data_IF_193659947968
#
_entry.id   IF_193659947968
#
_cell.length_a   1.000
_cell.length_b   1.000
_cell.length_c   1.000
_cell.angle_alpha   90.00
_cell.angle_beta   90.00
_cell.angle_gamma   90.00
#
_symmetry.space_group_name_H-M   'P 1'
#
loop_
_entity.id
_entity.type
_entity.pdbx_description
1 polymer ?
#
# COMPACT_ATOMS: atom_id res chain seq x y z
N UNK A 1 28.97 25.03 -23.35
CA UNK A 1 29.24 24.71 -21.79
C UNK A 1 30.00 23.39 -21.93
N UNK A 2 30.74 23.55 -20.20
CA UNK A 2 31.29 22.57 -20.24
C UNK A 2 32.09 22.37 -18.72
N UNK A 3 32.23 21.47 -17.80
CA UNK A 3 32.25 22.24 -16.32
C UNK A 3 31.54 21.66 -15.64
N UNK A 4 30.50 21.16 -15.31
CA UNK A 4 29.94 20.82 -14.08
C UNK A 4 30.01 18.96 -14.14
N UNK A 5 29.42 18.56 -14.62
CA UNK A 5 29.15 16.44 -14.84
C UNK A 5 30.75 16.05 -14.49
N UNK A 6 31.42 16.49 -14.52
CA UNK A 6 33.09 16.33 -13.90
C UNK A 6 33.16 15.93 -12.55
N UNK A 7 32.59 16.44 -11.62
CA UNK A 7 32.66 16.77 -10.04
C UNK A 7 32.22 15.47 -9.30
N UNK A 8 31.31 14.98 -9.75
CA UNK A 8 29.96 13.30 -9.42
C UNK A 8 31.40 12.23 -9.43
N UNK A 9 31.53 12.51 -10.25
CA UNK A 9 32.58 10.76 -10.82
C UNK A 9 34.13 11.22 -10.20
N UNK A 10 34.36 12.19 -9.36
CA UNK A 10 36.03 12.61 -8.91
C UNK A 10 35.35 12.44 -6.96
N UNK A 11 34.31 12.11 -6.47
CA UNK A 11 33.37 11.77 -5.82
C UNK A 11 34.12 10.33 -4.77
N UNK A 12 34.96 10.29 -3.70
CA UNK A 12 35.00 9.19 -3.00
C UNK A 12 34.03 8.81 -2.67
N UNK A 13 33.33 7.46 -2.00
CA UNK A 13 31.88 6.84 -1.84
C UNK A 13 31.38 7.28 -0.18
N UNK A 14 31.69 7.86 0.65
CA UNK A 14 31.59 8.84 1.86
C UNK A 14 30.79 10.07 1.55
N UNK A 15 31.46 10.60 0.76
CA UNK A 15 31.50 12.24 -0.32
C UNK A 15 30.19 12.19 -0.87
N UNK A 16 30.19 11.22 -1.75
CA UNK A 16 29.12 11.06 -2.70
C UNK A 16 27.90 10.94 -1.82
N UNK A 17 28.02 9.66 -0.71
CA UNK A 17 26.49 9.57 0.16
C UNK A 17 25.92 11.10 1.48
N UNK A 18 27.11 12.10 1.53
CA UNK A 18 27.13 12.89 2.37
C UNK A 18 27.16 14.21 1.35
N UNK A 19 26.80 14.05 -0.06
CA UNK A 19 26.14 14.69 -0.84
C UNK A 19 24.46 14.68 -1.28
N UNK A 20 24.29 13.02 -1.19
CA UNK A 20 23.20 12.89 -1.66
C UNK A 20 22.28 12.96 -0.28
N UNK A 21 22.47 12.64 1.03
CA UNK A 21 21.93 13.06 2.05
C UNK A 21 21.80 14.71 2.09
N UNK A 22 22.55 15.51 1.62
CA UNK A 22 22.52 16.69 1.34
C UNK A 22 21.74 17.27 0.52
N UNK A 23 21.47 16.36 -0.09
CA UNK A 23 20.56 16.67 -1.63
C UNK A 23 19.05 16.23 -1.44
N UNK A 24 18.91 16.06 -0.24
CA UNK A 24 17.79 15.28 0.60
C UNK A 24 17.14 13.96 -0.26
N UNK A 25 17.73 13.22 -0.64
CA UNK A 25 17.46 12.39 -1.26
C UNK A 25 16.99 10.89 -0.27
N UNK A 26 15.78 10.10 -0.71
CA UNK A 26 15.13 8.88 0.12
C UNK A 26 16.61 7.98 0.45
N UNK A 27 15.89 7.16 1.68
CA UNK A 27 16.13 5.91 1.55
C UNK A 27 16.98 5.11 0.60
N UNK A 28 15.69 4.74 0.10
CA UNK A 28 16.12 4.21 -1.62
C UNK A 28 17.14 4.33 -2.50
N UNK A 29 16.67 5.97 -2.46
CA UNK A 29 17.68 6.32 -3.98
C UNK A 29 19.14 6.65 -3.30
N UNK A 30 19.95 6.67 -1.74
CA UNK A 30 20.12 6.72 -1.47
C UNK A 30 21.68 5.34 -1.30
N UNK A 31 20.54 4.30 -0.76
CA UNK A 31 21.10 3.23 -0.33
C UNK A 31 21.48 2.57 -1.77
N UNK A 32 20.95 2.50 -2.89
CA UNK A 32 21.02 2.12 -4.59
C UNK A 32 22.15 2.83 -5.70
N UNK A 33 21.57 4.17 -5.63
CA UNK A 33 22.01 4.78 -6.70
C UNK A 33 23.81 4.91 -6.74
N UNK A 34 23.96 4.52 -7.96
CA UNK A 34 25.28 4.97 -8.24
C UNK A 34 25.90 6.19 -8.77
N UNK A 35 27.07 6.53 -9.00
CA UNK A 35 27.63 8.02 -9.50
C UNK A 35 27.29 7.86 -11.45
N UNK A 36 27.23 7.17 -11.65
CA UNK A 36 27.15 6.94 -13.12
C UNK A 36 25.48 6.72 -13.22
N UNK A 37 24.90 6.39 -13.20
CA UNK A 37 23.26 6.27 -12.78
C UNK A 37 22.62 8.04 -12.36
N UNK A 38 22.94 8.51 -11.21
CA UNK A 38 23.01 10.00 -11.36
C UNK A 38 23.27 10.57 -11.99
N UNK A 39 24.25 10.38 -12.79
CA UNK A 39 25.15 11.58 -13.79
C UNK A 39 24.22 11.21 -15.19
N UNK A 40 23.49 10.06 -15.56
CA UNK A 40 22.52 10.09 -16.21
C UNK A 40 21.64 10.72 -16.40
N UNK A 41 20.57 10.64 -15.10
CA UNK A 41 19.67 10.64 -14.37
C UNK A 41 19.53 13.02 -14.72
N UNK A 42 20.82 13.35 -14.14
CA UNK A 42 21.30 15.12 -13.93
C UNK A 42 22.41 15.48 -14.02
N UNK A 43 22.56 16.29 -14.88
CA UNK A 43 23.71 16.91 -15.31
C UNK A 43 23.92 18.04 -13.97
N UNK A 44 23.00 18.00 -13.16
CA UNK A 44 23.06 19.51 -11.68
C UNK A 44 22.24 18.49 -10.52
N UNK A 45 22.36 17.86 -9.57
CA UNK A 45 21.33 17.24 -8.55
C UNK A 45 21.00 17.82 -7.52
N UNK A 46 21.91 19.58 -7.48
CA UNK A 46 21.10 20.74 -6.78
C UNK A 46 19.94 21.13 -7.38
N UNK A 47 19.69 20.68 -8.42
CA UNK A 47 18.43 21.53 -9.77
C UNK A 47 17.65 20.44 -9.49
N UNK A 48 17.53 19.05 -9.86
CA UNK A 48 17.21 18.00 -9.50
C UNK A 48 17.11 16.89 -8.98
N UNK A 49 16.06 16.74 -7.92
CA UNK A 49 16.19 15.41 -6.80
C UNK A 49 15.60 14.54 -7.42
N UNK A 50 16.90 12.37 -7.32
CA UNK A 50 16.51 11.79 -8.06
C UNK A 50 15.46 11.12 -6.97
N UNK A 51 14.61 10.51 -7.61
CA UNK A 51 13.68 9.25 -6.86
C UNK A 51 13.15 8.13 -7.30
N UNK A 52 13.21 6.83 -6.92
CA UNK A 52 12.97 5.62 -7.20
C UNK A 52 11.67 5.77 -7.33
N UNK A 53 11.73 5.06 -8.80
CA UNK A 53 10.12 5.25 -9.53
C UNK A 53 9.72 3.45 -9.32
N UNK A 54 10.46 2.55 -8.98
CA UNK A 54 9.93 1.26 -9.25
C UNK A 54 11.34 0.41 -8.93
N UNK A 55 11.34 -0.93 -8.17
CA UNK A 55 12.66 -1.65 -8.01
C UNK A 55 11.80 -3.19 -9.09
N UNK A 56 12.99 -3.13 -10.09
CA UNK A 56 12.84 -4.65 -10.88
C UNK A 56 13.63 -6.09 -10.50
N UNK A 57 13.12 -6.55 -10.54
CA UNK A 57 13.88 -8.31 -10.52
C UNK A 57 14.63 -7.96 -12.18
N UNK A 58 15.79 -8.21 -11.81
CA UNK A 58 17.35 -8.32 -12.84
C UNK A 58 16.94 -9.27 -13.87
N UNK A 59 16.53 -10.41 -13.03
CA UNK A 59 15.81 -11.90 -13.16
C UNK A 59 14.15 -11.99 -13.81
N UNK A 60 13.52 -11.37 -14.21
CA UNK A 60 12.24 -11.15 -14.02
C UNK A 60 11.71 -12.88 -14.79
N UNK A 61 12.03 -12.84 -16.03
CA UNK A 61 11.72 -13.88 -17.13
C UNK A 61 11.90 -15.06 -15.97
N UNK A 62 12.84 -15.04 -15.21
CA UNK A 62 12.76 -16.53 -14.54
C UNK A 62 11.75 -17.09 -13.79
N UNK A 63 11.09 -16.06 -13.55
CA UNK A 63 10.30 -16.20 -11.94
C UNK A 63 8.56 -15.73 -12.24
N UNK A 64 8.55 -15.05 -13.59
CA UNK A 64 7.63 -15.13 -14.80
C UNK A 64 6.71 -16.88 -15.02
N UNK A 65 7.47 -17.83 -15.11
CA UNK A 65 7.81 -19.43 -15.71
C UNK A 65 8.19 -20.71 -14.84
N UNK A 66 7.13 -21.93 -14.66
CA UNK A 66 8.37 -22.69 -13.53
C UNK A 66 9.25 -23.29 -14.70
N UNK A 67 10.13 -24.07 -14.64
CA UNK A 67 10.84 -23.85 -12.51
C UNK A 67 10.73 -22.99 -12.38
N UNK A 68 10.30 -22.05 -11.41
CA UNK A 68 11.33 -21.03 -10.91
C UNK A 68 12.66 -21.37 -10.12
N UNK A 69 13.31 -20.26 -10.08
CA UNK A 69 14.84 -20.26 -9.28
C UNK A 69 14.46 -20.32 -7.76
N UNK A 70 15.45 -21.37 -7.20
CA UNK A 70 15.62 -21.44 -5.71
C UNK A 70 16.56 -20.57 -5.06
N UNK A 71 16.50 -19.42 -5.51
CA UNK A 71 17.13 -18.29 -5.16
C UNK A 71 16.75 -16.76 -5.18
N UNK A 72 17.18 -15.55 -4.41
CA UNK A 72 16.43 -14.55 -4.26
C UNK A 72 16.72 -13.81 -5.77
N UNK A 73 15.89 -12.86 -6.13
CA UNK A 73 16.08 -11.66 -7.40
C UNK A 73 16.82 -10.83 -6.88
N UNK A 74 17.61 -10.91 -7.32
CA UNK A 74 18.45 -9.26 -7.89
C UNK A 74 17.42 -8.15 -8.01
N UNK A 75 17.11 -6.91 -6.86
CA UNK A 75 16.31 -6.18 -6.87
C UNK A 75 17.44 -5.18 -7.75
N UNK A 76 17.09 -3.95 -8.83
CA UNK A 76 17.77 -3.18 -9.38
C UNK A 76 16.62 -1.93 -9.12
N UNK A 77 16.79 -0.96 -8.88
CA UNK A 77 16.12 0.43 -8.90
C UNK A 77 16.21 1.01 -9.89
N UNK A 78 14.90 1.29 -10.52
CA UNK A 78 14.55 2.40 -11.49
C UNK A 78 14.36 3.75 -11.25
N UNK A 79 14.86 4.37 -11.76
CA UNK A 79 14.87 6.44 -10.70
C UNK A 79 14.27 7.08 -12.12
N UNK A 80 13.73 8.07 -11.59
CA UNK A 80 13.10 9.12 -12.19
C UNK A 80 13.94 10.74 -11.49
N UNK A 81 13.49 11.83 -11.86
CA UNK A 81 13.48 12.95 -11.57
C UNK A 81 12.44 13.95 -11.21
N UNK A 82 12.38 14.90 -10.21
CA UNK A 82 11.35 16.09 -9.82
C UNK A 82 12.44 17.18 -9.85
N UNK A 83 11.94 18.32 -9.91
CA UNK A 83 12.60 19.88 -9.93
C UNK A 83 12.66 19.77 -7.81
N UNK A 84 13.87 20.28 -8.04
CA UNK A 84 14.55 20.84 -6.24
C UNK A 84 13.36 21.60 -5.81
N UNK A 85 12.31 22.64 -6.58
CA UNK A 85 11.40 23.58 -5.75
C UNK A 85 10.57 22.52 -5.69
N UNK A 86 9.95 21.71 -6.56
CA UNK A 86 8.89 20.81 -6.54
C UNK A 86 9.02 19.73 -5.20
N UNK A 87 10.27 19.16 -5.36
CA UNK A 87 10.71 18.06 -4.09
C UNK A 87 10.74 18.82 -2.81
N UNK A 88 11.20 20.29 -2.78
CA UNK A 88 10.99 20.90 -0.99
C UNK A 88 9.16 21.09 -1.21
N UNK A 89 8.55 21.67 -1.98
CA UNK A 89 7.02 21.46 -1.93
C UNK A 89 6.26 20.55 -0.95
N UNK A 90 7.04 19.12 -2.04
CA UNK A 90 6.24 17.68 -1.13
C UNK A 90 6.68 17.29 -0.09
N UNK A 91 8.19 17.22 0.03
CA UNK A 91 8.50 16.96 1.74
C UNK A 91 8.17 18.29 2.95
N UNK A 92 7.90 19.07 2.50
CA UNK A 92 7.20 20.05 3.23
C UNK A 92 5.73 20.09 3.59
N UNK A 93 5.14 19.84 3.42
CA UNK A 93 3.92 19.16 2.92
C UNK A 93 3.47 18.17 3.42
N UNK A 94 4.53 16.78 3.69
CA UNK A 94 4.42 15.37 4.12
C UNK A 94 4.65 15.93 6.06
N UNK A 95 6.08 16.75 6.33
CA UNK A 95 6.07 17.35 7.79
C UNK A 95 5.47 17.95 8.03
N UNK A 96 4.42 18.60 7.43
CA UNK A 96 3.41 20.01 7.90
C UNK A 96 1.99 18.59 8.04
N UNK A 97 1.99 18.01 7.34
CA UNK A 97 0.70 16.85 7.51
C UNK A 97 0.93 16.23 9.19
N UNK A 98 2.62 15.43 8.91
CA UNK A 98 2.85 14.51 10.59
C UNK A 98 2.83 15.66 11.88
N UNK A 99 3.03 17.22 11.70
CA UNK A 99 2.94 17.97 13.06
C UNK A 99 1.55 18.46 13.13
N UNK A 100 0.19 17.99 11.66
CA UNK A 100 -0.69 18.05 12.52
C UNK A 100 -1.26 16.78 12.95
N UNK A 101 -0.88 16.02 11.83
CA UNK A 101 -1.72 14.39 12.85
C UNK A 101 -1.62 14.15 14.27
N UNK A 102 -0.04 14.82 14.41
CA UNK A 102 0.74 14.71 16.20
C UNK A 102 -0.22 15.61 16.66
N UNK A 103 -0.72 16.84 15.98
CA UNK A 103 -1.46 17.68 17.31
C UNK A 103 -3.01 16.99 17.31
N UNK A 104 -3.54 16.15 16.57
CA UNK A 104 -4.80 15.67 16.19
C UNK A 104 -4.35 14.34 17.40
N UNK A 105 -4.19 13.85 17.20
CA UNK A 105 -3.43 12.32 18.19
C UNK A 105 -3.44 12.75 19.85
N UNK A 106 -2.73 13.94 19.71
CA UNK A 106 -2.84 14.69 21.19
C UNK A 106 -4.16 15.43 21.87
N UNK A 107 -5.47 15.01 21.01
CA UNK A 107 -6.74 15.73 20.89
C UNK A 107 -7.65 14.52 21.04
N UNK A 108 -7.91 13.58 19.92
CA UNK A 108 -8.40 12.79 19.82
C UNK A 108 -7.81 11.29 19.46
N UNK A 109 -8.07 10.15 19.59
CA UNK A 109 -7.32 8.61 19.28
C UNK A 109 -8.19 7.64 18.66
N UNK A 110 -9.36 8.04 18.54
CA UNK A 110 -10.50 7.18 17.42
C UNK A 110 -9.62 6.99 16.59
N UNK A 111 -8.90 7.68 15.76
CA UNK A 111 -8.40 7.27 14.59
C UNK A 111 -9.22 7.78 13.22
N UNK A 112 -10.33 8.34 13.12
CA UNK A 112 -11.36 8.82 12.49
C UNK A 112 -11.41 10.49 11.92
N UNK A 113 -10.05 10.59 12.49
CA UNK A 113 -9.09 11.96 11.75
C UNK A 113 -8.18 11.84 11.29
N UNK A 114 -7.67 12.05 10.41
CA UNK A 114 -6.67 11.97 9.57
C UNK A 114 -5.88 12.94 9.15
N UNK A 115 -4.81 13.40 8.85
CA UNK A 115 -3.76 14.65 8.32
C UNK A 115 -3.20 13.66 6.88
N UNK A 116 -3.74 14.12 5.72
CA UNK A 116 -3.04 13.67 4.79
C UNK A 116 -2.56 14.66 3.72
N UNK A 117 -1.95 14.59 2.73
CA UNK A 117 -1.46 15.77 1.68
C UNK A 117 -2.02 15.91 0.42
N UNK A 118 -2.84 17.17 0.32
CA UNK A 118 -3.42 17.01 -1.61
C UNK A 118 -2.77 18.28 -2.51
N UNK A 119 -3.21 18.00 -3.69
CA UNK A 119 -2.76 19.04 -4.13
C UNK A 119 -3.58 19.80 -5.01
N UNK A 120 -3.98 20.74 -4.83
CA UNK A 120 -5.55 21.66 -5.65
C UNK A 120 -4.55 21.49 -6.99
N UNK A 121 -5.18 21.14 -8.01
CA UNK A 121 -4.95 22.49 -9.12
C UNK A 121 -4.54 20.99 -10.39
N UNK A 122 -3.67 21.91 -11.26
CA UNK A 122 -3.00 20.90 -12.28
C UNK A 122 -1.38 21.88 -13.38
N UNK A 123 -0.71 21.31 -12.72
CA UNK A 123 0.92 21.34 -13.54
C UNK A 123 1.31 22.83 -12.85
N UNK A 124 1.54 23.94 -13.75
CA UNK A 124 2.31 25.47 -12.93
C UNK A 124 1.53 26.11 -11.76
N UNK A 125 0.13 25.58 -11.29
CA UNK A 125 -0.62 26.44 -10.53
C UNK A 125 -0.97 25.74 -9.40
N UNK A 126 -0.37 24.00 -8.87
CA UNK A 126 -0.29 22.72 -7.69
C UNK A 126 -0.31 23.97 -6.71
N UNK A 127 -1.16 24.01 -5.83
CA UNK A 127 -0.88 24.12 -4.98
C UNK A 127 -1.59 22.86 -3.09
N UNK A 128 -0.17 22.71 -2.84
CA UNK A 128 -0.05 21.54 -2.35
C UNK A 128 -0.53 22.39 -0.60
N UNK A 129 -1.91 21.67 0.14
CA UNK A 129 -1.97 21.68 1.43
C UNK A 129 -1.96 20.48 2.12
N UNK A 130 -1.89 20.18 3.61
CA UNK A 130 -2.83 19.55 4.28
C UNK A 130 -4.21 19.55 4.22
N UNK A 131 -4.44 18.35 3.86
CA UNK A 131 -6.02 18.03 4.27
C UNK A 131 -6.12 17.13 5.58
N UNK A 132 -7.21 17.73 6.42
CA UNK A 132 -7.61 17.12 7.63
C UNK A 132 -9.02 16.57 7.12
N UNK A 133 -8.52 15.02 6.97
CA UNK A 133 -9.91 14.06 6.72
C UNK A 133 -10.86 13.93 8.31
N UNK A 134 -12.13 14.68 8.43
CA UNK A 134 -13.18 14.18 9.21
C UNK A 134 -14.10 13.27 9.16
N UNK A 135 -13.93 12.10 9.06
CA UNK A 135 -14.92 11.05 8.39
C UNK A 135 -15.81 10.22 9.43
N UNK A 136 -16.90 9.77 8.85
CA UNK A 136 -18.24 10.37 9.58
C UNK A 136 -19.37 9.02 8.84
N UNK A 137 -18.35 7.88 9.57
CA UNK A 137 -18.81 6.54 8.80
C UNK A 137 -20.45 6.27 9.59
N UNK A 138 -21.21 6.01 8.19
CA UNK A 138 -22.58 5.82 8.44
C UNK A 138 -22.69 4.22 7.93
N UNK A 139 -23.70 3.20 8.39
CA UNK A 139 -24.01 1.95 7.88
C UNK A 139 -25.38 2.14 6.91
N UNK A 140 -24.79 1.62 5.95
CA UNK A 140 -25.42 1.24 4.29
C UNK A 140 -24.88 2.78 2.92
N UNK A 141 -25.52 2.37 2.10
CA UNK A 141 -25.15 3.14 0.78
C UNK A 141 -26.32 4.41 1.19
N UNK A 142 -25.43 5.80 0.83
CA UNK A 142 -26.41 6.87 0.64
C UNK A 142 -26.38 7.44 -1.06
N UNK A 143 -27.05 7.03 -1.42
CA UNK A 143 -27.74 7.32 -2.91
C UNK A 143 -26.66 8.42 -3.59
N UNK A 144 -25.81 8.70 -3.42
CA UNK A 144 -25.18 9.91 -4.58
C UNK A 144 -23.85 10.69 -3.32
N UNK A 145 -22.25 10.43 -3.83
CA UNK A 145 -21.45 11.83 -3.16
C UNK A 145 -22.38 12.94 -2.97
N UNK A 146 -22.30 14.07 -2.05
CA UNK A 146 -22.92 15.08 -1.31
C UNK A 146 -21.60 15.46 -1.07
N UNK A 147 -21.32 16.89 -1.06
CA UNK A 147 -20.74 17.94 -0.14
C UNK A 147 -22.30 18.19 0.91
N UNK A 148 -21.90 17.94 1.59
CA UNK A 148 -22.48 17.93 3.09
C UNK A 148 -22.32 19.52 4.04
N UNK A 149 -23.61 20.09 4.02
CA UNK A 149 -23.23 21.39 4.93
C UNK A 149 -22.85 20.80 6.38
N UNK A 150 -22.03 21.54 6.94
CA UNK A 150 -21.09 20.89 8.39
C UNK A 150 -22.54 21.25 9.52
N UNK A 151 -23.81 21.69 9.42
CA UNK A 151 -24.90 21.52 9.97
C UNK A 151 -25.89 20.32 9.94
N UNK A 152 -25.37 19.87 8.90
CA UNK A 152 -26.16 18.41 8.30
C UNK A 152 -25.77 17.24 9.15
N UNK A 153 -24.25 17.10 9.96
CA UNK A 153 -23.15 16.45 10.64
C UNK A 153 -24.03 15.96 11.93
N UNK A 154 -24.35 17.27 12.35
CA UNK A 154 -25.05 17.41 13.51
C UNK A 154 -26.48 15.94 13.46
N UNK A 155 -27.23 15.82 12.49
CA UNK A 155 -28.31 15.41 12.30
C UNK A 155 -27.72 13.85 12.14
N UNK A 156 -26.72 13.48 11.35
CA UNK A 156 -25.91 12.49 10.99
C UNK A 156 -25.44 11.53 12.61
N UNK A 157 -24.42 11.82 13.07
CA UNK A 157 -24.10 11.53 14.52
C UNK A 157 -25.41 11.12 15.32
N UNK A 158 -26.90 11.25 14.83
CA UNK A 158 -28.08 10.32 15.71
C UNK A 158 -28.37 9.05 15.45
N UNK A 159 -27.86 8.94 13.64
CA UNK A 159 -28.25 7.80 13.72
C UNK A 159 -27.87 6.28 14.12
N UNK A 160 -28.74 5.09 14.45
CA UNK A 160 -28.41 3.87 14.47
C UNK A 160 -27.19 3.35 13.82
N UNK A 161 -25.79 2.90 14.61
CA UNK A 161 -24.57 2.21 14.26
C UNK A 161 -23.38 3.10 13.93
N UNK A 162 -23.73 4.36 13.08
CA UNK A 162 -22.85 5.57 12.94
C UNK A 162 -21.61 5.74 13.98
N UNK A 163 -20.55 5.88 13.53
CA UNK A 163 -19.11 6.07 13.89
C UNK A 163 -18.34 7.56 13.12
N UNK A 164 -18.55 8.65 14.91
CA UNK A 164 -17.59 10.08 14.51
C UNK A 164 -16.53 9.89 15.69
N UNK A 165 -15.84 10.96 15.56
CA UNK A 165 -15.06 11.24 16.53
C UNK A 165 -15.51 11.80 17.73
N UNK A 166 -15.46 11.80 18.55
CA UNK A 166 -15.77 12.01 19.87
C UNK A 166 -15.56 13.47 20.21
N UNK A 167 -14.78 14.05 19.28
CA UNK A 167 -14.64 15.39 19.10
C UNK A 167 -15.44 16.38 17.77
N UNK A 168 -15.99 17.40 18.05
CA UNK A 168 -17.26 18.00 16.75
C UNK A 168 -15.69 18.38 16.26
N UNK A 169 -16.55 18.45 14.61
CA UNK A 169 -15.76 19.20 13.65
C UNK A 169 -15.61 20.73 13.57
N UNK A 170 -16.35 21.40 14.49
CA UNK A 170 -16.53 22.67 14.75
C UNK A 170 -15.51 23.09 16.33
N UNK A 171 -14.71 22.08 16.80
CA UNK A 171 -13.84 21.84 18.03
C UNK A 171 -12.51 21.49 17.42
N UNK A 172 -12.72 20.58 16.27
CA UNK A 172 -11.40 20.01 15.48
C UNK A 172 -10.59 21.55 14.87
N UNK A 173 -11.63 22.02 14.03
CA UNK A 173 -10.93 22.90 13.06
C UNK A 173 -10.80 24.61 14.26
N UNK A 174 -10.69 24.45 15.65
CA UNK A 174 -10.69 25.22 16.22
C UNK A 174 -9.03 25.04 17.10
N UNK A 175 -8.61 23.95 17.19
CA UNK A 175 -7.32 23.56 17.83
C UNK A 175 -6.47 23.33 16.78
N UNK A 176 -6.93 22.76 15.54
CA UNK A 176 -5.70 22.47 14.27
C UNK A 176 -5.33 23.96 13.46
N UNK A 177 -4.93 24.21 13.39
CA UNK A 177 -4.83 25.93 12.42
C UNK A 177 -4.86 25.96 11.33
N UNK A 178 -5.60 27.28 10.68
CA UNK A 178 -5.56 27.25 9.27
C UNK A 178 -4.45 27.22 8.37
N UNK A 179 -3.68 27.33 9.28
CA UNK A 179 -1.96 27.19 8.06
C UNK A 179 -0.89 26.06 9.14
N UNK A 180 -0.30 25.93 8.72
CA UNK A 180 0.80 25.38 9.29
C UNK A 180 2.27 25.44 8.75
N UNK A 181 3.15 25.54 9.76
CA UNK A 181 4.98 25.18 9.05
C UNK A 181 4.88 24.18 8.58
N UNK A 182 5.66 23.50 7.61
CA UNK A 182 6.37 22.43 7.21
C UNK A 182 8.23 22.97 7.39
N UNK A 183 9.21 22.03 7.65
CA UNK A 183 10.24 22.10 7.34
C UNK A 183 10.85 20.64 6.99
N UNK A 184 12.44 21.04 6.09
CA UNK A 184 12.96 20.04 5.68
C UNK A 184 14.48 20.20 5.92
N UNK A 185 15.19 18.92 6.22
CA UNK A 185 16.86 19.66 6.17
C UNK A 185 17.24 19.64 8.21
N UNK A 186 18.23 18.39 7.82
CA UNK A 186 19.07 18.58 9.73
C UNK A 186 20.40 19.92 9.50
N UNK A 187 20.83 19.51 10.27
CA UNK A 187 21.93 21.29 10.51
C UNK A 187 23.07 21.03 9.07
N UNK A 188 23.66 19.92 8.63
CA UNK A 188 24.65 19.57 7.34
C UNK A 188 23.67 20.48 5.98
N UNK A 189 22.55 20.77 5.73
CA UNK A 189 21.91 20.42 4.84
C UNK A 189 21.21 21.90 4.28
N UNK A 190 20.65 22.21 3.04
CA UNK A 190 19.82 23.53 3.21
C UNK A 190 18.73 23.52 3.64
N UNK A 191 18.38 23.74 5.51
CA UNK A 191 17.36 23.81 5.78
C UNK A 191 15.90 25.08 4.69
N UNK A 192 15.42 24.24 4.36
CA UNK A 192 14.07 24.53 3.72
C UNK A 192 12.89 24.82 4.28
N UNK A 193 12.32 25.54 4.94
CA UNK A 193 10.66 26.02 5.50
C UNK A 193 9.89 26.30 4.33
N UNK A 194 8.61 26.35 4.29
CA UNK A 194 7.31 26.63 3.85
C UNK A 194 6.51 26.93 5.35
N UNK A 195 5.90 28.56 5.36
CA UNK A 195 5.45 28.72 6.45
C UNK A 195 4.15 29.10 5.36
N UNK A 196 2.95 29.22 6.29
CA UNK A 196 1.90 29.18 5.53
C UNK A 196 1.32 28.54 4.66
N UNK A 197 1.48 27.24 4.76
CA UNK A 197 0.89 26.02 3.86
C UNK A 197 -0.78 25.80 4.69
N UNK A 198 -1.91 25.62 3.88
CA UNK A 198 -2.88 25.99 3.60
C UNK A 198 -3.36 24.13 4.99
N UNK A 199 -4.45 24.58 6.13
CA UNK A 199 -4.70 23.46 6.80
C UNK A 199 -6.33 23.13 5.60
N UNK A 200 -7.15 22.12 5.05
CA UNK A 200 -8.10 22.23 4.63
C UNK A 200 -9.10 21.15 5.59
N UNK A 201 -10.19 21.66 6.02
CA UNK A 201 -10.44 20.36 6.69
C UNK A 201 -11.86 19.82 5.45
N UNK A 202 -11.80 18.05 5.07
CA UNK A 202 -12.78 17.79 4.60
C UNK A 202 -13.52 16.67 5.20
N UNK A 203 -14.63 16.71 5.05
CA UNK A 203 -15.91 16.32 6.05
C UNK A 203 -16.45 14.93 5.57
N UNK A 204 -15.86 13.92 5.08
CA UNK A 204 -15.71 13.13 4.10
C UNK A 204 -16.94 11.94 3.96
N UNK A 205 -17.65 12.46 3.22
CA UNK A 205 -18.98 11.23 2.74
C UNK A 205 -18.46 10.68 1.26
N UNK A 206 -17.52 10.51 1.29
CA UNK A 206 -16.58 9.77 0.46
C UNK A 206 -17.48 8.63 -0.47
N UNK A 207 -17.52 9.01 -1.97
CA UNK A 207 -18.47 7.59 -2.72
C UNK A 207 -17.70 8.12 -4.07
N UNK A 208 -17.68 6.97 -5.21
CA UNK A 208 -17.15 7.28 -6.96
C UNK A 208 -15.96 6.39 -6.91
N UNK A 209 -15.90 6.45 -8.40
CA UNK A 209 -15.65 4.92 -9.02
C UNK A 209 -14.77 5.30 -10.19
N UNK A 210 -13.91 3.79 -10.02
CA UNK A 210 -13.38 3.13 -11.65
C UNK A 210 -12.21 1.64 -11.44
N UNK A 211 -12.33 0.55 -11.56
CA UNK A 211 -11.52 -0.54 -12.83
C UNK A 211 -11.89 -0.08 -13.63
N UNK A 212 -11.75 -1.95 -14.19
CA UNK A 212 -13.09 -2.59 -15.03
C UNK A 212 -14.14 -2.90 -13.72
N UNK A 213 -14.79 -2.59 -12.85
CA UNK A 213 -15.94 -2.92 -12.11
C UNK A 213 -16.90 -4.31 -13.24
N UNK A 214 -16.35 -4.41 -14.15
CA UNK A 214 -17.11 -6.01 -14.54
C UNK A 214 -16.22 -7.10 -14.06
N UNK A 215 -15.19 -7.44 -13.62
CA UNK A 215 -14.68 -8.12 -12.69
C UNK A 215 -15.00 -7.84 -11.38
N UNK A 216 -14.92 -6.79 -10.75
CA UNK A 216 -15.27 -6.71 -9.27
C UNK A 216 -16.42 -6.65 -8.57
N UNK A 217 -16.70 -7.98 -7.99
CA UNK A 217 -18.15 -8.77 -7.08
C UNK A 217 -18.20 -7.94 -5.93
N UNK A 218 -19.37 -7.23 -6.29
CA UNK A 218 -20.73 -6.29 -5.05
C UNK A 218 -20.96 -7.67 -4.07
N UNK A 219 -20.42 -8.35 -2.70
CA UNK A 219 -20.74 -9.07 -2.36
C UNK A 219 -22.10 -9.28 -1.44
N UNK A 220 -23.18 -8.62 -1.55
CA UNK A 220 -24.65 -8.06 -1.09
C UNK A 220 -25.29 -9.30 -0.28
N UNK A 221 -24.21 -10.82 0.18
CA UNK A 221 -24.85 -11.54 1.44
C UNK A 221 -25.21 -12.57 1.11
N UNK A 222 -24.69 -13.26 -0.20
CA UNK A 222 -25.14 -15.15 -0.40
C UNK A 222 -23.97 -15.60 -0.58
N UNK A 223 -23.07 -16.47 -0.41
CA UNK A 223 -22.07 -17.20 -0.50
C UNK A 223 -21.09 -17.14 -1.49
N UNK A 224 -21.52 -16.49 -2.44
CA UNK A 224 -20.64 -16.36 -3.59
C UNK A 224 -19.12 -15.85 -3.49
N UNK A 225 -17.95 -17.21 -3.70
CA UNK A 225 -16.85 -16.86 -3.13
C UNK A 225 -15.92 -16.92 -4.29
N UNK A 226 -15.33 -15.76 -4.82
CA UNK A 226 -15.17 -15.68 -6.52
C UNK A 226 -14.37 -16.66 -6.95
N UNK A 227 -12.79 -17.02 -6.44
CA UNK A 227 -12.40 -18.09 -7.44
C UNK A 227 -12.66 -19.54 -6.70
N UNK A 228 -13.79 -19.82 -6.83
CA UNK A 228 -14.60 -21.32 -6.29
C UNK A 228 -14.76 -21.76 -6.93
N UNK A 229 -15.51 -21.14 -8.36
CA UNK A 229 -15.64 -22.17 -9.70
C UNK A 229 -14.82 -23.32 -10.13
N UNK A 230 -14.17 -23.83 -9.21
CA UNK A 230 -13.38 -25.30 -10.02
C UNK A 230 -12.32 -25.33 -10.15
N UNK A 231 -11.76 -24.93 -9.58
CA UNK A 231 -10.05 -25.39 -10.03
C UNK A 231 -10.06 -26.95 -10.79
N UNK A 232 -10.55 -27.51 -11.59
CA UNK A 232 -10.57 -28.80 -11.87
C UNK A 232 -9.57 -29.40 -12.55
N UNK A 233 -8.92 -29.82 -11.15
CA UNK A 233 -7.01 -30.12 -11.41
C UNK A 233 -7.00 -31.06 -12.50
N UNK A 234 -6.48 -30.67 -13.39
CA UNK A 234 -5.68 -31.06 -13.98
C UNK A 234 -3.89 -30.20 -13.96
N UNK A 235 -3.85 -29.41 -13.61
CA UNK A 235 -2.62 -28.85 -13.05
C UNK A 235 -2.77 -27.77 -12.32
N UNK A 236 -1.73 -27.67 -11.38
CA UNK A 236 -1.82 -27.53 -10.12
C UNK A 236 -1.09 -25.93 -9.60
N UNK A 237 -0.97 -25.12 -10.16
CA UNK A 237 -0.44 -23.85 -10.07
C UNK A 237 -1.17 -22.94 -9.07
N UNK A 238 -0.77 -22.74 -7.97
CA UNK A 238 -1.16 -21.91 -7.35
C UNK A 238 -0.98 -20.48 -7.34
N UNK A 239 -1.53 -19.05 -7.03
CA UNK A 239 -1.45 -17.74 -7.67
C UNK A 239 -1.75 -17.15 -6.60
N UNK A 240 -1.02 -15.43 -6.69
CA UNK A 240 -1.74 -14.79 -5.91
C UNK A 240 -3.34 -14.08 -6.36
N UNK A 241 -3.92 -14.00 -4.86
CA UNK A 241 -5.60 -13.82 -5.27
C UNK A 241 -6.20 -15.00 -4.68
N UNK A 242 -5.82 -16.17 -4.64
CA UNK A 242 -6.29 -17.55 -4.47
C UNK A 242 -7.39 -17.31 -2.75
N UNK A 243 -8.22 -17.88 -2.54
CA UNK A 243 -8.89 -18.08 -1.47
C UNK A 243 -8.13 -19.13 -0.47
N UNK A 244 -7.73 -18.50 0.74
CA UNK A 244 -7.08 -19.58 1.72
C UNK A 244 -8.15 -19.94 3.17
N UNK A 245 -7.45 -20.87 4.00
CA UNK A 245 -8.14 -21.02 5.34
C UNK A 245 -6.62 -21.90 5.85
N UNK A 246 -7.17 -21.42 7.34
CA UNK A 246 -6.25 -22.51 8.22
C UNK A 246 -7.30 -24.02 8.66
N UNK A 247 -8.42 -23.55 8.45
CA UNK A 247 -9.42 -24.62 8.89
C UNK A 247 -9.08 -26.11 7.59
N UNK A 248 -9.21 -27.31 8.29
CA UNK A 248 -9.06 -28.13 7.45
C UNK A 248 -10.37 -28.80 6.47
N UNK A 249 -11.66 -28.30 6.74
CA UNK A 249 -12.75 -28.54 6.43
C UNK A 249 -13.11 -27.67 5.35
N UNK A 250 -12.57 -26.86 4.86
CA UNK A 250 -12.78 -26.02 3.63
C UNK A 250 -13.95 -25.05 3.68
N UNK A 251 -14.40 -25.20 5.34
CA UNK A 251 -15.61 -24.27 5.78
C UNK A 251 -15.11 -22.86 6.29
N UNK A 252 -14.99 -22.03 4.95
CA UNK A 252 -13.93 -20.55 5.36
C UNK A 252 -14.80 -19.53 6.30
N UNK A 253 -14.75 -20.11 7.24
CA UNK A 253 -15.52 -19.14 8.82
C UNK A 253 -14.29 -17.79 8.62
N UNK A 254 -15.39 -16.47 8.75
CA UNK A 254 -15.07 -15.27 8.71
C UNK A 254 -13.40 -14.74 9.41
N UNK A 255 -13.48 -15.65 10.48
CA UNK A 255 -12.01 -15.31 11.35
C UNK A 255 -10.80 -16.02 10.37
N UNK A 256 -11.23 -17.00 9.84
CA UNK A 256 -10.04 -18.36 9.51
C UNK A 256 -9.72 -18.19 8.16
N UNK A 257 -9.66 -16.69 7.30
CA UNK A 257 -9.44 -17.23 5.98
C UNK A 257 -9.67 -16.12 5.18
N UNK A 258 -8.42 -15.98 4.12
CA UNK A 258 -8.42 -14.66 3.34
C UNK A 258 -7.86 -15.38 2.13
N UNK A 259 -7.07 -13.93 1.44
CA UNK A 259 -6.37 -13.87 0.20
C UNK A 259 -4.83 -14.50 0.54
N UNK A 260 -4.12 -15.14 -0.77
CA UNK A 260 -2.80 -15.01 -1.02
C UNK A 260 -2.87 -13.80 -1.57
N UNK A 261 -1.41 -13.23 -1.10
CA UNK A 261 -0.49 -12.08 -0.71
C UNK A 261 0.51 -12.50 -2.66
N UNK A 262 1.46 -11.28 -2.40
CA UNK A 262 2.36 -11.71 -3.32
C UNK A 262 3.58 -13.19 -2.78
N UNK A 263 4.03 -13.95 -4.62
CA UNK A 263 4.77 -14.92 -3.82
C UNK A 263 6.18 -14.47 -3.39
N UNK A 264 6.60 -14.67 -2.46
CA UNK A 264 7.82 -14.81 -2.03
C UNK A 264 8.92 -15.49 -1.60
N UNK A 265 10.41 -15.30 -1.81
CA UNK A 265 11.16 -15.98 -1.14
C UNK A 265 12.17 -15.03 -0.14
N UNK A 266 12.19 -15.98 0.89
CA UNK A 266 13.33 -15.13 2.36
C UNK A 266 14.73 -15.67 1.29
N UNK A 267 15.33 -14.76 1.59
CA UNK A 267 16.78 -13.77 1.77
C UNK A 267 17.94 -15.02 2.34
N UNK A 268 17.40 -15.30 3.36
CA UNK A 268 18.63 -16.06 4.17
C UNK A 268 18.42 -17.91 3.65
N UNK A 269 17.35 -18.39 3.59
CA UNK A 269 16.89 -19.86 3.19
C UNK A 269 16.14 -19.83 1.99
N UNK A 270 16.48 -21.58 1.32
CA UNK A 270 15.68 -22.06 -0.08
C UNK A 270 14.24 -21.58 -0.18
N UNK A 271 13.58 -21.23 0.72
CA UNK A 271 12.45 -21.35 1.11
C UNK A 271 11.13 -20.38 0.35
N UNK A 272 10.51 -20.65 -0.32
CA UNK A 272 9.42 -20.18 -0.96
C UNK A 272 8.05 -20.18 -0.58
N UNK A 273 7.15 -19.08 -0.72
CA UNK A 273 6.11 -19.27 -0.28
C UNK A 273 5.50 -17.81 -0.61
N UNK A 274 3.59 -17.79 0.40
CA UNK A 274 3.29 -16.25 -0.14
C UNK A 274 3.47 -15.50 1.15
N UNK A 275 2.58 -14.44 0.73
CA UNK A 275 2.77 -13.42 1.86
C UNK A 275 0.78 -13.78 1.96
N UNK A 276 0.38 -13.46 3.33
CA UNK A 276 -0.88 -13.14 3.20
C UNK A 276 -0.81 -12.40 5.03
N UNK A 277 -2.06 -12.09 5.74
CA UNK A 277 -2.29 -11.31 6.94
C UNK A 277 -1.82 -12.19 8.34
N UNK A 278 -1.70 -11.26 9.32
CA UNK A 278 -1.24 -12.33 10.38
C UNK A 278 -2.69 -12.87 11.00
N UNK A 279 -3.60 -11.80 11.27
CA UNK A 279 -4.97 -11.95 11.88
C UNK A 279 -5.77 -12.96 11.13
N UNK A 280 -5.60 -13.79 9.90
CA UNK A 280 -6.07 -14.81 9.27
C UNK A 280 -5.37 -16.14 9.65
N UNK A 281 -4.65 -16.30 10.67
CA UNK A 281 -3.48 -17.52 10.35
C UNK A 281 -3.77 -18.17 11.85
N UNK A 282 -4.37 -17.16 13.04
CA UNK A 282 -4.72 -17.59 14.51
C UNK A 282 -6.12 -17.36 14.63
N UNK A 283 -6.64 -17.86 15.84
CA UNK A 283 -8.31 -17.61 16.59
C UNK A 283 -7.88 -16.58 17.44
N UNK A 284 -9.57 -16.42 17.79
CA UNK A 284 -9.62 -15.95 19.01
C UNK A 284 -9.67 -16.48 20.31
N UNK A 285 -9.53 -18.17 20.17
CA UNK A 285 -9.38 -18.94 21.27
C UNK A 285 -7.85 -19.14 21.68
N UNK A 286 -7.28 -18.28 20.81
CA UNK A 286 -5.65 -18.54 20.71
C UNK A 286 -4.66 -17.45 22.22
N UNK A 287 -3.77 -17.69 22.73
CA UNK A 287 -3.19 -16.49 24.16
C UNK A 287 -2.10 -15.65 23.02
N UNK A 288 -1.66 -15.85 22.03
CA UNK A 288 -0.90 -14.89 21.39
C UNK A 288 -1.07 -15.85 19.47
N UNK A 289 -0.87 -14.67 19.09
CA UNK A 289 -0.55 -14.73 17.38
C UNK A 289 0.01 -15.54 16.80
N UNK A 290 1.44 -15.79 17.48
CA UNK A 290 2.28 -16.93 17.46
C UNK A 290 1.94 -18.27 17.44
N UNK A 291 0.80 -18.62 18.35
CA UNK A 291 0.21 -20.21 18.40
C UNK A 291 -0.61 -20.31 16.86
N UNK A 292 -0.92 -19.23 15.87
CA UNK A 292 -0.82 -19.57 14.66
C UNK A 292 0.64 -19.98 13.96
N UNK A 293 1.55 -20.33 14.46
CA UNK A 293 2.84 -21.17 13.54
C UNK A 293 2.49 -22.25 13.66
N UNK A 294 2.85 -23.02 12.17
CA UNK A 294 2.76 -24.40 12.11
C UNK A 294 1.28 -25.31 11.96
N UNK A 295 0.76 -23.78 11.91
CA UNK A 295 -0.64 -24.74 11.05
C UNK A 295 -0.77 -24.36 10.03
N UNK A 296 -1.31 -25.80 9.48
CA UNK A 296 -1.69 -26.07 8.24
C UNK A 296 -2.73 -25.03 7.43
N UNK A 297 -2.21 -24.61 6.28
CA UNK A 297 -2.91 -23.67 5.45
C UNK A 297 -3.64 -24.77 3.98
N UNK A 298 -4.98 -24.09 3.80
CA UNK A 298 -5.73 -25.23 2.73
C UNK A 298 -6.20 -24.52 1.87
N UNK A 299 -6.23 -24.57 0.74
CA UNK A 299 -7.68 -23.88 -0.33
C UNK A 299 -8.15 -24.80 -0.57
N UNK A 300 -9.27 -24.40 -1.49
CA UNK A 300 -10.56 -25.38 -1.66
C UNK A 300 -10.44 -26.90 -1.52
N UNK A 301 -11.52 -27.56 -1.54
CA UNK A 301 -11.40 -29.02 -1.75
C UNK A 301 -10.67 -29.22 -0.59
N UNK A 302 -10.01 -29.10 0.59
CA UNK A 302 -9.18 -29.58 1.28
C UNK A 302 -7.59 -29.56 1.10
N UNK A 303 -7.45 -28.95 -0.46
CA UNK A 303 -6.13 -29.24 -0.51
C UNK A 303 -4.82 -28.49 0.08
N UNK A 304 -4.38 -29.02 0.94
CA UNK A 304 -3.21 -28.25 1.75
C UNK A 304 -1.80 -27.67 0.82
N UNK A 305 -1.68 -26.63 0.75
CA UNK A 305 -0.70 -25.34 -0.03
C UNK A 305 0.79 -25.27 1.04
N UNK A 306 0.76 -25.74 2.51
CA UNK A 306 1.77 -25.28 2.72
C UNK A 306 1.27 -25.04 4.70
N UNK A 307 2.15 -24.60 5.14
CA UNK A 307 2.37 -24.11 6.95
C UNK A 307 2.59 -22.59 6.95
N UNK A 308 1.70 -21.88 7.98
CA UNK A 308 2.29 -21.09 8.53
C UNK A 308 4.00 -20.54 9.31
N UNK A 309 4.78 -20.28 8.49
CA UNK A 309 5.92 -20.22 8.63
C UNK A 309 6.64 -19.04 9.42
N UNK A 310 6.28 -17.85 9.60
CA UNK A 310 6.41 -16.76 10.76
C UNK A 310 5.03 -16.14 10.67
N UNK A 311 4.52 -15.36 11.83
CA UNK A 311 3.73 -13.96 12.09
C UNK A 311 4.60 -13.23 12.32
N UNK A 312 3.94 -11.94 11.85
CA UNK A 312 4.34 -10.14 12.13
C UNK A 312 3.03 -9.39 12.34
N UNK A 313 2.63 -9.51 14.12
CA UNK A 313 1.29 -8.85 14.19
C UNK A 313 1.27 -8.18 15.35
N UNK A 314 2.21 -6.71 15.22
CA UNK A 314 2.22 -5.83 16.58
C UNK A 314 1.99 -4.77 15.72
N UNK A 315 1.13 -4.07 16.47
CA UNK A 315 1.17 -2.37 16.23
C UNK A 315 -0.18 -2.19 14.75
N UNK A 316 1.03 -1.76 14.00
CA UNK A 316 0.46 -1.68 12.26
C UNK A 316 0.98 -2.96 11.41
N UNK A 317 1.91 -3.68 11.85
CA UNK A 317 2.27 -5.08 11.47
C UNK A 317 1.05 -5.64 11.54
N UNK A 318 0.77 -6.63 10.83
CA UNK A 318 -0.14 -7.60 10.59
C UNK A 318 -0.35 -8.75 9.39
N UNK A 319 1.08 -9.84 9.21
CA UNK A 319 1.74 -9.74 8.29
C UNK A 319 1.82 -11.64 8.14
N UNK A 320 1.82 -12.32 7.63
CA UNK A 320 1.88 -13.87 7.79
C UNK A 320 2.59 -14.41 6.76
N UNK A 321 3.95 -15.39 6.64
CA UNK A 321 4.49 -16.01 6.08
C UNK A 321 3.73 -17.26 5.98
N UNK A 322 2.94 -17.81 4.41
CA UNK A 322 2.89 -19.12 4.17
C UNK A 322 3.82 -20.12 3.58
N UNK A 323 5.06 -20.96 4.21
CA UNK A 323 5.40 -21.64 4.03
C UNK A 323 4.98 -22.87 2.74
N UNK A 324 5.21 -23.04 2.03
CA UNK A 324 5.10 -23.85 0.91
C UNK A 324 5.38 -25.45 1.00
N UNK A 325 4.18 -26.52 0.81
CA UNK A 325 4.52 -27.32 0.59
C UNK A 325 4.80 -28.21 -0.79
N UNK A 326 6.16 -29.10 -0.30
CA UNK A 326 6.70 -30.00 -1.00
C UNK A 326 5.92 -30.29 -2.25
N UNK A 327 6.36 -29.61 -3.88
CA UNK A 327 5.99 -30.15 -5.04
C UNK A 327 4.82 -29.11 -5.34
N UNK A 328 4.19 -28.47 -4.05
CA UNK A 328 2.78 -27.09 -4.79
C UNK A 328 3.90 -26.06 -5.54
N UNK A 329 3.34 -26.05 -6.88
CA UNK A 329 3.44 -25.14 -7.70
C UNK A 329 3.31 -23.69 -7.59
N UNK A 330 3.44 -22.69 -7.48
CA UNK A 330 3.25 -21.34 -7.07
C UNK A 330 3.77 -20.23 -8.12
N UNK A 331 3.38 -19.89 -9.06
CA UNK A 331 3.24 -18.62 -9.89
C UNK A 331 3.13 -17.55 -8.82
N UNK A 332 4.13 -16.13 -9.51
CA UNK A 332 3.67 -15.03 -9.29
C UNK A 332 2.46 -14.10 -10.42
N UNK A 333 1.70 -15.39 -10.51
CA UNK A 333 0.65 -14.76 -11.60
C UNK A 333 -0.66 -14.49 -10.64
N UNK A 334 -1.06 -13.46 -10.96
CA UNK A 334 -2.66 -13.28 -9.99
C UNK A 334 -3.87 -14.26 -10.81
N UNK A 335 -4.47 -15.12 -9.40
CA UNK A 335 -5.73 -15.83 -10.09
C UNK A 335 -6.91 -15.09 -10.97
N UNK A 336 -7.55 -15.71 -11.47
CA UNK A 336 -8.16 -15.56 -12.74
C UNK A 336 -9.58 -15.93 -12.86
N UNK A 337 -10.72 -15.27 -13.06
CA UNK A 337 -12.15 -15.23 -12.67
C UNK A 337 -12.68 -16.77 -13.63
N UNK A 338 -13.17 -17.62 -13.07
CA UNK A 338 -13.76 -19.35 -13.28
C UNK A 338 -12.49 -19.84 -13.48
N UNK A 339 -11.38 -19.19 -13.14
CA UNK A 339 -10.28 -20.56 -12.54
C UNK A 339 -9.24 -20.23 -13.38
N UNK A 340 -8.17 -20.79 -13.25
CA UNK A 340 -6.67 -19.97 -13.61
C UNK A 340 -5.97 -18.93 -13.51
N UNK A 341 -4.93 -18.12 -14.09
CA UNK A 341 -4.22 -17.52 -13.69
C UNK A 341 -3.93 -16.51 -15.19
N UNK A 342 -3.47 -15.38 -14.90
CA UNK A 342 -3.44 -13.84 -15.95
C UNK A 342 -2.23 -12.98 -15.27
N UNK A 343 -1.33 -12.36 -16.38
CA UNK A 343 -0.52 -11.56 -16.03
C UNK A 343 0.52 -11.81 -15.27
N UNK A 344 1.56 -11.50 -14.75
CA UNK A 344 2.43 -11.42 -13.76
C UNK A 344 2.93 -10.60 -12.60
N UNK A 345 3.14 -10.57 -11.57
CA UNK A 345 2.93 -9.90 -10.24
C UNK A 345 4.05 -10.10 -9.43
N UNK A 346 5.19 -9.61 -9.24
CA UNK A 346 6.19 -9.45 -8.30
C UNK A 346 7.74 -9.30 -8.77
N UNK A 347 7.40 -9.01 -9.99
CA UNK A 347 8.85 -9.13 -11.25
C UNK A 347 9.21 -7.31 -10.89
N UNK A 348 8.50 -6.15 -10.30
CA UNK A 348 8.32 -4.85 -9.97
C UNK A 348 7.85 -4.28 -8.92
N UNK A 349 7.97 -3.70 -7.74
CA UNK A 349 7.74 -2.84 -6.58
C UNK A 349 7.74 -1.66 -6.92
N UNK A 350 6.87 -1.16 -7.02
CA UNK A 350 6.53 0.59 -6.47
C UNK A 350 7.07 1.32 -5.78
N UNK A 351 8.11 2.02 -6.04
CA UNK A 351 8.58 3.09 -4.72
C UNK A 351 8.29 3.76 -4.14
N UNK A 352 8.48 4.11 -2.45
CA UNK A 352 8.16 4.79 -1.76
C UNK A 352 7.86 6.43 -1.73
N UNK A 353 8.94 7.01 -3.10
CA UNK A 353 9.27 8.08 -3.55
C UNK A 353 8.07 8.44 -4.68
N UNK A 354 7.56 7.32 -5.41
CA UNK A 354 6.54 7.48 -5.99
C UNK A 354 5.17 7.65 -6.07
N UNK A 355 4.90 7.15 -4.73
CA UNK A 355 3.54 6.91 -4.07
C UNK A 355 3.63 8.66 -3.42
N UNK A 356 4.83 8.86 -2.90
CA UNK A 356 4.60 10.40 -1.96
C UNK A 356 4.81 11.40 -3.22
N UNK A 357 5.18 11.56 -4.12
CA UNK A 357 4.97 12.40 -5.12
C UNK A 357 4.47 12.33 -6.11
N UNK A 358 3.12 11.68 -6.25
CA UNK A 358 1.92 11.39 -6.91
C UNK A 358 1.48 12.72 -8.16
N UNK A 359 1.72 12.73 -9.07
CA UNK A 359 1.29 13.84 -9.87
C UNK A 359 0.66 12.75 -10.93
N UNK A 360 -0.48 11.80 -10.65
CA UNK A 360 -1.48 11.29 -11.35
C UNK A 360 -2.25 10.80 -10.45
N UNK A 361 -3.35 10.58 -10.13
CA UNK A 361 -4.32 10.34 -11.15
C UNK A 361 -4.23 8.71 -12.11
N UNK A 362 -3.21 7.97 -11.27
CA UNK A 362 -3.01 6.62 -11.68
C UNK A 362 -3.62 5.61 -10.30
N UNK A 363 -4.68 4.60 -11.07
CA UNK A 363 -5.32 3.66 -10.79
C UNK A 363 -4.54 2.71 -9.41
N UNK A 364 -4.83 2.02 -8.43
CA UNK A 364 -4.58 0.74 -7.97
C UNK A 364 -5.57 -0.63 -8.09
N UNK A 365 -5.68 -1.45 -9.19
CA UNK A 365 -6.63 -2.52 -8.65
C UNK A 365 -5.42 -3.31 -7.18
N UNK A 366 -6.62 -3.20 -6.38
CA UNK A 366 -6.42 -5.05 -5.16
C UNK A 366 -6.96 -5.95 -6.07
N UNK A 367 -6.51 -6.95 -5.44
CA UNK A 367 -7.31 -8.72 -5.84
C UNK A 367 -7.55 -9.14 -4.65
N UNK A 368 -8.64 -9.41 -4.14
CA UNK A 368 -8.98 -10.47 -2.86
C UNK A 368 -9.66 -11.37 -3.38
N UNK A 369 -10.31 -12.69 -2.18
CA UNK A 369 -10.42 -14.19 -3.18
C UNK A 369 -12.34 -13.71 -2.65
N UNK A 370 -12.69 -12.47 -2.54
CA UNK A 370 -14.46 -12.53 -2.55
C UNK A 370 -15.23 -11.03 -3.83
N UNK A 371 -13.92 -10.34 -3.84
CA UNK A 371 -14.27 -8.89 -4.33
C UNK A 371 -13.87 -9.20 -5.46
N UNK A 372 -12.68 -10.18 -6.12
CA UNK A 372 -12.65 -10.52 -7.63
C UNK A 372 -11.15 -9.29 -7.73
N UNK A 373 -11.20 -8.27 -8.65
CA UNK A 373 -10.48 -7.21 -9.01
C UNK A 373 -10.66 -5.80 -9.02
N UNK A 374 -10.17 -5.07 -8.47
CA UNK A 374 -11.05 -3.69 -7.59
C UNK A 374 -10.24 -2.68 -7.35
N UNK A 375 -10.85 -1.34 -8.25
CA UNK A 375 -9.91 -0.72 -8.28
C UNK A 375 -10.11 0.73 -7.43
N UNK A 376 -9.18 1.49 -6.87
CA UNK A 376 -9.18 2.47 -6.00
C UNK A 376 -8.09 3.31 -6.47
N UNK A 377 -8.34 4.78 -6.15
CA UNK A 377 -7.69 6.08 -5.90
C UNK A 377 -7.02 5.71 -4.92
N UNK A 378 -5.41 6.49 -4.89
CA UNK A 378 -4.86 6.69 -3.70
C UNK A 378 -5.70 7.73 -2.52
N UNK A 379 -6.32 7.29 -1.70
CA UNK A 379 -6.88 8.52 -0.48
C UNK A 379 -5.99 8.58 0.17
N UNK A 380 -4.93 7.96 1.17
CA UNK A 380 -4.01 8.73 1.88
C UNK A 380 -2.95 7.66 1.96
N UNK A 381 -2.38 8.08 2.05
CA UNK A 381 -0.70 7.82 2.22
C UNK A 381 0.23 8.10 3.07
N UNK A 382 0.21 7.15 4.46
CA UNK A 382 0.76 7.52 6.09
C UNK A 382 2.19 6.89 6.18
N UNK A 383 3.07 7.65 6.13
CA UNK A 383 4.62 7.47 6.56
C UNK A 383 4.84 6.96 8.10
N UNK A 384 4.10 7.88 8.61
CA UNK A 384 4.34 8.25 10.23
C UNK A 384 3.78 6.80 11.23
N UNK A 385 3.75 5.99 10.30
CA UNK A 385 3.31 4.54 10.95
C UNK A 385 4.39 3.40 10.17
N UNK A 386 4.51 2.23 10.92
CA UNK A 386 5.45 1.56 10.55
C UNK A 386 4.83 -0.12 10.24
N UNK A 387 4.49 -1.01 9.16
CA UNK A 387 5.08 -0.23 7.94
C UNK A 387 4.08 0.58 7.81
N UNK A 388 4.39 1.31 6.81
CA UNK A 388 3.67 2.34 5.71
C UNK A 388 2.30 1.86 5.41
N UNK A 389 1.40 2.79 5.72
CA UNK A 389 0.04 2.64 5.43
C UNK A 389 -0.23 3.49 3.84
N UNK A 390 -0.89 2.31 3.38
CA UNK A 390 -1.67 2.75 2.14
C UNK A 390 -3.12 2.83 2.53
N UNK A 391 -3.85 3.51 2.22
CA UNK A 391 -5.31 3.62 2.53
C UNK A 391 -5.84 3.95 0.87
N UNK A 392 -6.37 2.70 0.26
CA UNK A 392 -6.57 3.16 -1.10
C UNK A 392 -8.02 3.29 -0.99
N UNK A 393 -8.72 3.94 -1.71
CA UNK A 393 -10.23 4.30 -1.79
C UNK A 393 -10.82 3.70 -2.86
N UNK A 394 -11.78 2.13 -2.43
CA UNK A 394 -12.14 1.63 -3.49
C UNK A 394 -13.69 2.74 -3.89
N UNK A 395 -13.77 2.99 -5.05
CA UNK A 395 -14.33 4.27 -5.60
C UNK A 395 -15.47 3.97 -6.14
N UNK A 396 -16.34 3.02 -6.17
CA UNK A 396 -17.90 2.70 -5.98
C UNK A 396 -17.75 2.36 -4.68
N UNK A 397 -19.04 2.49 -3.89
CA UNK A 397 -19.61 2.50 -2.65
C UNK A 397 -19.18 1.24 -2.13
N UNK A 398 -19.17 0.28 -2.40
CA UNK A 398 -18.86 -1.19 -2.67
C UNK A 398 -18.16 -1.72 -1.60
N UNK A 399 -18.17 -2.74 -0.55
CA UNK A 399 -17.02 -3.15 0.42
C UNK A 399 -16.27 -4.28 -0.31
N UNK A 400 -14.87 -3.89 -0.28
CA UNK A 400 -13.59 -5.04 -0.24
C UNK A 400 -14.12 -6.30 0.65
N UNK A 401 -15.12 -6.04 1.31
CA UNK A 401 -15.44 -7.43 1.93
C UNK A 401 -14.55 -7.84 3.16
N UNK A 402 -15.35 -8.47 4.18
CA UNK A 402 -14.42 -9.55 4.81
C UNK A 402 -13.86 -10.26 4.44
N UNK A 403 -12.21 -10.45 5.13
CA UNK A 403 -11.53 -11.46 4.75
C UNK A 403 -11.35 -12.14 2.82
N UNK A 404 -11.15 -10.49 2.50
CA UNK A 404 -9.40 -10.21 1.50
C UNK A 404 -8.32 -10.02 2.09
N UNK A 405 -8.54 -9.98 3.56
CA UNK A 405 -7.09 -9.75 4.05
C UNK A 405 -5.84 -11.15 3.34
N UNK A 406 -4.92 -9.82 2.72
CA UNK A 406 -3.84 -11.18 2.47
C UNK A 406 -3.18 -10.63 1.04
N UNK A 407 -4.51 -10.00 0.33
CA UNK A 407 -4.58 -10.08 -0.97
C UNK A 407 -3.90 -8.82 -1.52
N UNK A 408 -2.88 -8.83 -2.33
CA UNK A 408 -2.37 -7.90 -3.21
C UNK A 408 -2.88 -6.26 -3.09
N UNK A 409 -2.16 -5.39 -3.37
CA UNK A 409 -2.57 -3.98 -4.47
C UNK A 409 -1.46 -4.20 -5.06
N UNK A 410 -1.79 -3.77 -6.37
CA UNK A 410 -0.81 -3.37 -7.60
C UNK A 410 -1.29 -2.10 -8.47
N UNK A 411 -0.37 -1.75 -9.25
CA UNK A 411 -0.26 -0.89 -10.29
C UNK A 411 0.33 -1.77 -11.11
N UNK A 412 -1.02 -1.15 -12.64
CA UNK A 412 -1.06 -1.69 -14.00
C UNK A 412 -0.88 -0.58 -15.33
N UNK A 413 0.13 -0.21 -15.65
CA UNK A 413 -0.07 0.55 -16.75
C UNK A 413 -0.50 0.28 -18.53
N UNK A 414 -0.92 -0.91 -18.02
CA UNK A 414 -1.64 -1.69 -19.37
C UNK A 414 -0.31 -2.87 -19.79
N UNK A 415 0.34 -2.74 -19.21
CA UNK A 415 1.29 -3.99 -19.45
C UNK A 415 1.08 -5.07 -18.24
N UNK A 416 0.20 -6.23 -18.57
CA UNK A 416 -0.60 -7.03 -17.93
C UNK A 416 0.63 -8.56 -17.38
N UNK A 417 1.49 -8.45 -18.19
CA UNK A 417 3.13 -9.04 -18.50
C UNK A 417 3.85 -8.53 -16.87
N UNK A 418 3.51 -7.88 -16.45
CA UNK A 418 4.59 -6.81 -15.68
C UNK A 418 4.24 -5.95 -14.43
N UNK A 419 2.97 -6.51 -13.84
CA UNK A 419 1.93 -5.77 -12.94
C UNK A 419 3.32 -5.52 -11.49
N UNK A 420 3.30 -4.07 -11.25
CA UNK A 420 3.97 -3.47 -10.10
C UNK A 420 3.30 -3.89 -8.67
N UNK A 421 3.92 -4.64 -7.95
CA UNK A 421 2.98 -4.53 -6.56
C UNK A 421 3.39 -3.27 -5.94
N UNK A 422 2.38 -3.15 -4.87
CA UNK A 422 2.63 -1.74 -3.78
C UNK A 422 2.19 -2.14 -2.86
N UNK A 423 1.32 -2.95 -2.49
CA UNK A 423 1.07 -3.12 -0.98
C UNK A 423 0.04 -4.49 -0.59
N UNK A 424 0.21 -4.76 0.44
CA UNK A 424 -0.68 -6.41 1.55
C UNK A 424 -1.95 -4.99 1.87
N UNK A 425 -2.93 -5.75 1.11
CA UNK A 425 -4.74 -5.95 2.05
C UNK A 425 -4.40 -6.24 3.35
N UNK A 426 -4.70 -5.35 4.41
CA UNK A 426 -5.09 -5.56 5.72
C UNK A 426 -6.66 -5.40 6.60
N UNK A 427 -6.97 -4.93 5.42
CA UNK A 427 -8.84 -4.47 6.16
C UNK A 427 -9.29 -4.04 5.58
N UNK A 428 -10.86 -3.95 4.88
CA UNK A 428 -11.49 -2.91 4.64
C UNK A 428 -11.91 -2.10 6.34
N UNK A 429 -11.01 -1.17 5.95
CA UNK A 429 -12.06 0.30 6.79
C UNK A 429 -13.27 0.69 5.92
N UNK A 430 -14.19 0.22 6.47
CA UNK A 430 -15.36 0.87 6.74
C UNK A 430 -16.16 2.12 7.31
N UNK A 431 -14.74 2.90 7.48
CA UNK A 431 -14.60 4.39 8.45
C UNK A 431 -15.20 5.19 7.31
N UNK A 432 -16.53 5.25 6.65
CA UNK A 432 -16.69 6.31 5.42
C UNK A 432 -18.18 5.51 4.39
N UNK A 433 -18.31 6.04 3.99
CA UNK A 433 -19.05 5.48 2.78
C UNK A 433 -18.59 4.82 1.13
N UNK A 434 -17.32 5.46 0.51
CA UNK A 434 -16.25 4.58 -0.09
C UNK A 434 -16.09 3.32 1.68
N UNK A 435 -15.66 2.78 0.99
CA UNK A 435 -14.46 1.46 2.08
C UNK A 435 -13.44 1.99 2.04
N UNK A 436 -12.53 1.66 2.43
CA UNK A 436 -11.10 2.48 2.41
C UNK A 436 -10.48 0.96 2.77
N UNK A 437 -10.02 0.16 1.38
CA UNK A 437 -8.66 -0.69 1.43
C UNK A 437 -7.55 -0.40 2.44
N UNK A 438 -7.42 -1.00 3.15
CA UNK A 438 -5.89 -0.35 3.93
C UNK A 438 -5.10 -1.63 3.99
N UNK A 439 -4.22 -1.26 3.69
CA UNK A 439 -3.09 -2.24 3.70
C UNK A 439 -1.70 -1.47 3.83
N UNK A 440 -0.89 -2.28 3.88
CA UNK A 440 0.67 -2.39 4.19
C UNK A 440 1.36 -2.18 3.13
N UNK A 441 1.96 -1.18 2.79
CA UNK A 441 2.97 -1.05 1.64
C UNK A 441 4.34 -2.09 1.81
N UNK A 442 4.71 -2.76 0.33
CA UNK A 442 5.11 -4.06 0.36
C UNK A 442 6.74 -3.94 0.38
N UNK A 443 7.29 -2.50 0.48
CA UNK A 443 8.48 -2.24 0.41
C UNK A 443 9.64 -2.28 1.81
N UNK A 444 8.53 -1.98 2.43
CA UNK A 444 8.75 -2.07 4.28
C UNK A 444 8.70 -3.22 4.51
N UNK A 445 8.36 -4.17 4.16
CA UNK A 445 7.63 -6.23 4.31
C UNK A 445 8.75 -6.76 3.60
N UNK A 446 9.37 -6.30 2.73
CA UNK A 446 10.51 -6.82 2.05
C UNK A 446 12.14 -6.63 3.35
N UNK A 447 11.97 -5.41 3.76
CA UNK A 447 13.34 -4.55 4.76
C UNK A 447 12.84 -5.31 5.44
N UNK A 448 12.00 -5.20 6.41
CA UNK A 448 11.97 -5.87 8.07
C UNK A 448 11.53 -6.90 7.77
N UNK A 449 11.58 -7.93 7.02
CA UNK A 449 10.98 -9.53 6.63
C UNK A 449 12.23 -10.23 6.66
N UNK A 450 13.43 -9.43 5.88
CA UNK A 450 14.71 -10.04 4.87
C UNK A 450 13.84 -10.78 4.00
N UNK A 451 12.58 -10.92 2.98
CA UNK A 451 12.37 -11.48 1.95
C UNK A 451 12.44 -10.83 0.57
N UNK A 452 12.59 -11.47 -0.20
CA UNK A 452 12.34 -11.09 -1.38
C UNK A 452 10.85 -11.44 -2.26
N UNK A 453 10.32 -10.70 -3.12
CA UNK A 453 8.80 -10.61 -4.05
C UNK A 453 9.93 -11.58 -5.47
N UNK A 454 8.79 -12.51 -6.11
CA UNK A 454 9.22 -13.51 -7.09
C UNK A 454 8.45 -13.26 -7.93
#
# INVERSE_FOLDING_TARGET
MRGKSNKLSLMGRRRFMDTLAKLGMSGGVAANISKEELKELTDDPTDRVPRVEYYNLSNAEEYNNPPFPDRPGERVANYYTIPRDKWIVVETAFDAAERIQKKIDAIEDSKLISSSVDVNGRGKNEEYSVVVNYDISVPGSIDGEKDMDPSEIDEIKTLDGVRSPDIDLSEIMRKVPETTEGSIGHESVENASRDDIPVRFESNIVANDACSDEDCHNTDGSDERFYEESYDYGYSLRGTGCSISIEESGWFGYSSSGSLGPRIQRDSEEDVGFLTNGHITYDTDDESSSDGEGRSVYQYDDDKIGEVGEIKHDGDWDIAFIEMEDGVNAGSQLSDIGGGFSGALGSEIVGEDWLKDQEYTGNICQQGRRTGRCEHSVGQINDNVTPMRIELIRANDQEDGDGDSGGPYFYNDGDIDNMRVVGLHRASLTQGTHPRSVGNYIGDIEEEMDYTIV
#
